data_IF_310120209110
#
_entry.id   IF_310120209110
#
_cell.length_a   1.000
_cell.length_b   1.000
_cell.length_c   1.000
_cell.angle_alpha   90.00
_cell.angle_beta   90.00
_cell.angle_gamma   90.00
#
_symmetry.space_group_name_H-M   'P 1'
#
loop_
_entity.id
_entity.type
_entity.pdbx_description
1 polymer ?
#
# COMPACT_ATOMS: atom_id res chain seq x y z
N UNK A 1 6.50 15.85 -1.40
CA UNK A 1 6.06 14.71 -2.67
C UNK A 1 5.17 15.65 -4.05
N UNK A 2 5.46 15.80 -4.67
CA UNK A 2 4.95 16.98 -6.13
C UNK A 2 3.52 16.38 -6.40
N UNK A 3 2.58 17.28 -6.80
CA UNK A 3 1.25 16.39 -7.04
C UNK A 3 1.33 15.47 -8.05
N UNK A 4 1.89 16.21 -9.03
CA UNK A 4 2.12 15.89 -10.19
C UNK A 4 3.40 14.23 -10.29
N UNK A 5 3.99 13.83 -9.69
CA UNK A 5 4.52 12.82 -9.17
C UNK A 5 3.47 11.49 -8.35
N UNK A 6 2.10 12.11 -7.69
CA UNK A 6 1.75 11.22 -7.54
C UNK A 6 0.47 10.83 -8.05
N UNK A 7 0.21 12.18 -8.99
CA UNK A 7 -0.83 11.43 -10.51
C UNK A 7 -0.06 10.50 -11.20
N UNK A 8 1.14 10.75 -11.63
CA UNK A 8 1.72 10.02 -12.67
C UNK A 8 2.03 8.51 -12.13
N UNK A 9 2.86 8.66 -10.89
CA UNK A 9 2.78 7.40 -10.24
C UNK A 9 1.52 6.23 -10.15
N UNK A 10 0.04 6.98 -9.84
CA UNK A 10 -1.31 6.69 -10.18
C UNK A 10 -1.91 6.10 -11.63
N UNK A 11 -1.76 6.89 -12.76
CA UNK A 11 -1.94 6.37 -13.97
C UNK A 11 -0.66 5.21 -14.20
N UNK A 12 0.22 4.68 -13.85
CA UNK A 12 1.72 4.13 -13.99
C UNK A 12 0.73 2.69 -13.57
N UNK A 13 0.21 2.71 -12.04
CA UNK A 13 -0.29 1.56 -11.03
C UNK A 13 -1.62 1.28 -12.36
N UNK A 14 -2.67 2.18 -12.68
CA UNK A 14 -3.64 1.86 -13.22
C UNK A 14 -3.11 0.84 -14.63
N UNK A 15 -2.33 1.71 -15.35
CA UNK A 15 -1.75 1.17 -16.75
C UNK A 15 -1.49 -0.55 -16.62
N UNK A 16 -0.29 -0.79 -15.42
CA UNK A 16 -0.05 -2.19 -14.78
C UNK A 16 -1.22 -3.02 -14.61
N UNK A 17 -2.04 -2.52 -14.06
CA UNK A 17 -3.19 -2.78 -13.80
C UNK A 17 -4.23 -3.62 -14.41
N UNK A 18 -4.78 -2.66 -16.04
CA UNK A 18 -5.75 -3.16 -17.03
C UNK A 18 -4.60 -4.07 -17.45
N UNK A 19 -3.20 -4.42 -17.72
CA UNK A 19 -2.92 -5.13 -18.32
C UNK A 19 -2.29 -6.61 -17.55
N UNK A 20 -2.54 -6.37 -16.50
CA UNK A 20 -2.38 -7.49 -15.76
C UNK A 20 -4.27 -7.98 -16.05
N UNK A 21 -4.77 -6.86 -15.70
CA UNK A 21 -6.40 -7.96 -16.33
C UNK A 21 -6.51 -8.46 -17.64
N UNK A 22 -5.99 -8.11 -18.63
CA UNK A 22 -5.61 -8.21 -20.25
C UNK A 22 -5.01 -9.50 -20.39
N UNK A 23 -4.28 -10.26 -19.21
CA UNK A 23 -3.41 -11.14 -19.21
C UNK A 23 -4.05 -12.47 -18.28
N UNK A 24 -4.57 -11.96 -17.41
CA UNK A 24 -5.08 -12.77 -16.39
C UNK A 24 -6.15 -13.75 -16.97
N UNK A 25 -6.74 -14.10 -18.17
CA UNK A 25 -7.40 -14.99 -18.86
C UNK A 25 -6.33 -16.08 -19.48
N UNK A 26 -5.11 -15.69 -19.16
CA UNK A 26 -3.60 -17.06 -19.59
C UNK A 26 -3.53 -17.55 -18.47
N UNK A 27 -3.58 -17.32 -17.09
CA UNK A 27 -2.74 -17.63 -16.29
C UNK A 27 -3.40 -18.51 -15.59
N UNK A 28 -2.51 -19.65 -15.08
CA UNK A 28 -3.59 -20.44 -14.22
C UNK A 28 -3.90 -19.81 -12.28
N UNK A 29 -5.57 -20.37 -12.21
CA UNK A 29 -6.07 -19.53 -11.14
C UNK A 29 -5.37 -19.38 -10.28
N UNK A 30 -4.70 -19.69 -9.43
CA UNK A 30 -4.02 -19.85 -8.38
C UNK A 30 -2.81 -18.85 -8.61
N UNK A 31 -2.04 -18.67 -9.40
CA UNK A 31 -1.51 -17.31 -9.47
C UNK A 31 -2.33 -16.13 -10.21
N UNK A 32 -3.08 -16.26 -10.48
CA UNK A 32 -4.43 -14.96 -10.34
C UNK A 32 -4.54 -14.49 -9.09
N UNK A 33 -4.69 -15.04 -8.54
CA UNK A 33 -5.55 -14.91 -7.04
C UNK A 33 -4.33 -14.26 -6.02
N UNK A 34 -3.54 -14.97 -6.10
CA UNK A 34 -2.02 -14.26 -5.85
C UNK A 34 -1.80 -13.02 -6.01
N UNK A 35 -1.81 -12.52 -7.52
CA UNK A 35 -1.20 -11.33 -8.38
C UNK A 35 -2.58 -10.28 -7.98
N UNK A 36 -3.90 -10.96 -7.63
CA UNK A 36 -5.00 -9.93 -7.59
C UNK A 36 -4.56 -9.12 -6.18
N UNK A 37 -4.56 -9.88 -5.23
CA UNK A 37 -4.42 -10.17 -3.70
C UNK A 37 -3.12 -8.63 -3.84
N UNK A 38 -2.39 -8.83 -4.45
CA UNK A 38 -0.95 -8.07 -4.72
C UNK A 38 -1.59 -6.71 -5.17
N UNK A 39 -2.49 -6.56 -6.21
CA UNK A 39 -2.61 -4.95 -6.69
C UNK A 39 -4.02 -4.88 -6.09
N UNK A 40 -4.28 -5.43 -5.04
CA UNK A 40 -5.46 -5.21 -4.27
C UNK A 40 -4.59 -3.67 -3.27
N UNK A 41 -3.47 -4.89 -2.38
CA UNK A 41 -3.08 -4.33 -1.31
C UNK A 41 -1.85 -3.02 -1.95
N UNK A 42 -1.59 -2.90 -2.81
CA UNK A 42 -0.73 -2.25 -4.03
C UNK A 42 -2.21 -0.82 -3.98
N UNK A 43 -2.88 -0.97 -4.28
CA UNK A 43 -4.01 -0.31 -4.21
C UNK A 43 -4.73 0.36 -3.11
N UNK A 44 -4.72 -0.10 -1.68
CA UNK A 44 -5.13 0.26 -0.71
C UNK A 44 -3.70 0.79 -0.02
N UNK A 45 -1.86 1.02 -0.13
CA UNK A 45 -1.24 1.64 0.13
C UNK A 45 -1.22 3.08 -0.68
N UNK A 46 -1.40 3.03 -2.05
CA UNK A 46 -1.50 3.83 -2.56
C UNK A 46 -2.93 5.42 -2.49
N UNK A 47 -3.93 4.55 -1.67
CA UNK A 47 -5.26 5.65 -1.39
C UNK A 47 -4.49 5.77 0.10
N UNK A 48 -4.06 5.30 0.99
CA UNK A 48 -3.32 5.55 2.27
C UNK A 48 -2.30 6.74 2.26
N UNK A 49 -1.73 6.60 0.84
CA UNK A 49 -0.51 7.52 0.42
C UNK A 49 -1.32 8.71 -0.23
N UNK A 50 -1.98 8.53 -0.53
CA UNK A 50 -3.03 9.65 -1.65
C UNK A 50 -3.97 10.87 -0.35
N UNK A 51 -4.04 10.20 0.58
CA UNK A 51 -4.45 11.01 1.86
C UNK A 51 -3.42 10.68 2.77
N UNK A 52 -2.78 11.38 2.87
CA UNK A 52 -1.74 12.03 4.00
C UNK A 52 -2.46 11.89 5.37
N UNK A 53 -3.55 12.53 5.46
CA UNK A 53 -4.33 13.37 6.05
C UNK A 53 -5.31 12.75 6.96
N UNK A 54 -5.90 11.51 5.90
CA UNK A 54 -6.21 10.63 6.93
C UNK A 54 -5.11 10.17 7.52
N UNK A 55 -4.67 10.14 9.02
CA UNK A 55 -4.28 9.39 9.81
C UNK A 55 -4.62 7.82 10.15
N UNK A 56 -4.81 6.71 8.98
CA UNK A 56 -5.54 5.62 9.12
C UNK A 56 -5.21 4.83 10.81
N UNK A 57 -3.99 5.50 11.28
CA UNK A 57 -3.66 5.28 12.56
C UNK A 57 -3.22 6.18 13.00
N UNK A 58 -3.37 6.97 14.41
CA UNK A 58 -2.76 8.07 14.83
C UNK A 58 -1.47 7.62 15.72
N UNK A 59 -0.54 7.96 15.45
CA UNK A 59 1.01 7.36 15.71
C UNK A 59 0.84 7.19 17.30
N UNK A 60 -0.40 8.62 18.15
CA UNK A 60 -0.44 7.82 19.51
C UNK A 60 -1.07 6.19 19.70
N UNK A 61 -1.67 5.96 18.70
CA UNK A 61 -2.61 4.45 18.81
C UNK A 61 -1.18 3.43 18.78
N UNK A 62 -0.50 3.55 18.23
CA UNK A 62 0.55 2.63 17.65
C UNK A 62 1.50 2.75 19.36
N UNK A 63 2.07 4.27 19.58
CA UNK A 63 2.67 4.12 20.85
C UNK A 63 2.10 3.65 21.89
N UNK A 64 0.71 4.06 22.31
CA UNK A 64 -0.12 2.92 23.08
C UNK A 64 -0.23 2.03 23.12
N UNK A 65 0.17 0.69 22.14
CA UNK A 65 0.35 -0.60 21.62
C UNK A 65 1.30 -1.15 22.21
N UNK A 66 2.37 -0.36 21.52
CA UNK A 66 3.73 -0.59 22.08
C UNK A 66 3.97 -0.66 23.32
N UNK A 67 4.33 -1.80 23.79
CA UNK A 67 5.03 -2.06 24.90
C UNK A 67 5.81 -1.39 25.48
N UNK A 68 6.42 -0.31 26.98
CA UNK A 68 7.50 0.12 27.46
C UNK A 68 8.90 -0.89 27.17
N UNK A 69 9.09 -1.37 26.54
CA UNK A 69 10.33 -2.81 26.52
C UNK A 69 10.42 -1.84 24.76
N UNK A 70 9.63 -1.90 24.18
CA UNK A 70 9.34 -1.81 22.88
C UNK A 70 10.03 -0.21 22.60
N UNK A 71 9.18 0.40 23.26
CA UNK A 71 9.81 1.90 23.10
C UNK A 71 11.46 2.11 23.54
N UNK A 72 12.00 1.63 24.28
CA UNK A 72 13.26 1.66 24.65
C UNK A 72 14.20 1.34 23.56
N UNK A 73 13.66 0.25 22.89
CA UNK A 73 14.87 -0.50 21.74
C UNK A 73 14.62 0.62 19.96
N UNK A 74 13.42 1.84 20.07
CA UNK A 74 13.32 2.80 19.39
C UNK A 74 14.22 3.96 19.43
N UNK A 75 14.21 4.57 20.65
CA UNK A 75 14.63 5.42 21.72
C UNK A 75 16.62 5.26 21.78
N UNK A 76 16.56 4.27 21.37
CA UNK A 76 18.49 3.71 21.10
C UNK A 76 19.08 3.55 19.64
N UNK A 77 17.77 3.60 18.27
CA UNK A 77 18.81 3.63 17.25
C UNK A 77 18.52 5.26 16.78
#
# INVERSE_FOLDING_TARGET
MDKVFRIIFGCVLLFMFFRYLRKRKRWEPSQSRIVGLLYLLTFLILIASLFPNVQLMPINYINDYFSPQMKMWVKQS
#
